data_IF_136821072650
#
_entry.id   IF_136821072650
#
_cell.length_a   1.000
_cell.length_b   1.000
_cell.length_c   1.000
_cell.angle_alpha   90.00
_cell.angle_beta   90.00
_cell.angle_gamma   90.00
#
_symmetry.space_group_name_H-M   'P 1'
#
loop_
_entity.id
_entity.type
_entity.pdbx_description
1 polymer ?
#
# COMPACT_ATOMS: atom_id res chain seq x y z
N UNK A 1 -18.40 -12.34 -40.69
CA UNK A 1 -17.62 -13.13 -41.17
C UNK A 1 -16.38 -13.01 -39.93
N UNK A 2 -16.16 -14.81 -40.11
CA UNK A 2 -15.61 -15.57 -38.64
C UNK A 2 -14.14 -15.45 -38.84
N UNK A 3 -12.84 -14.85 -38.12
CA UNK A 3 -11.72 -15.63 -38.54
C UNK A 3 -11.15 -16.45 -37.48
N UNK A 4 -10.77 -17.71 -37.84
CA UNK A 4 -10.43 -19.27 -37.38
C UNK A 4 -8.81 -18.49 -36.74
N UNK A 5 -8.99 -18.59 -35.05
CA UNK A 5 -7.50 -18.50 -34.32
C UNK A 5 -6.72 -20.50 -34.79
N UNK A 6 -5.76 -20.09 -35.25
CA UNK A 6 -4.72 -21.16 -35.67
C UNK A 6 -4.15 -21.86 -34.37
N UNK A 7 -4.35 -23.24 -34.01
CA UNK A 7 -3.68 -23.85 -33.08
C UNK A 7 -2.87 -24.78 -33.77
N UNK A 8 -1.24 -24.48 -33.67
CA UNK A 8 0.04 -24.95 -33.44
C UNK A 8 0.48 -25.30 -32.60
N UNK A 9 -0.10 -27.17 -32.89
CA UNK A 9 0.87 -28.09 -32.23
C UNK A 9 2.47 -27.96 -32.31
N UNK A 10 3.38 -27.93 -31.40
CA UNK A 10 4.64 -28.56 -31.50
C UNK A 10 5.15 -29.52 -30.43
N UNK A 11 4.84 -30.52 -31.26
CA UNK A 11 5.92 -32.12 -30.12
C UNK A 11 7.07 -32.05 -30.53
N UNK A 12 7.66 -32.56 -29.52
CA UNK A 12 8.80 -33.04 -29.25
C UNK A 12 10.46 -32.81 -29.17
N UNK A 13 10.67 -33.38 -27.98
CA UNK A 13 12.33 -33.04 -27.57
C UNK A 13 12.83 -32.76 -26.10
N UNK A 14 12.87 -33.84 -26.15
CA UNK A 14 13.63 -34.33 -24.53
C UNK A 14 14.87 -34.00 -24.44
N UNK A 15 15.58 -32.64 -24.00
CA UNK A 15 16.64 -32.50 -23.43
C UNK A 15 16.75 -32.79 -22.53
N UNK A 16 17.59 -33.62 -21.44
CA UNK A 16 18.05 -33.30 -20.02
C UNK A 16 19.06 -32.63 -20.28
N UNK A 17 18.29 -31.48 -19.57
CA UNK A 17 19.23 -30.43 -18.97
C UNK A 17 19.56 -30.65 -17.46
N UNK A 18 21.07 -30.87 -17.41
CA UNK A 18 21.13 -31.16 -16.08
C UNK A 18 21.05 -29.58 -15.35
N UNK A 19 20.23 -29.60 -14.27
CA UNK A 19 20.04 -28.28 -13.26
C UNK A 19 20.94 -28.22 -12.31
N UNK A 20 21.64 -27.30 -12.81
CA UNK A 20 22.68 -26.51 -12.46
C UNK A 20 22.06 -25.65 -11.01
N UNK A 21 22.04 -26.15 -10.17
CA UNK A 21 21.51 -25.37 -8.40
C UNK A 21 22.17 -24.00 -8.75
N UNK A 22 21.73 -22.79 -9.24
CA UNK A 22 22.39 -21.41 -8.98
C UNK A 22 22.34 -21.52 -7.59
N UNK A 23 23.66 -21.73 -6.44
CA UNK A 23 23.97 -21.27 -5.44
C UNK A 23 24.07 -19.38 -5.55
N UNK A 24 22.86 -19.05 -5.37
CA UNK A 24 22.38 -17.78 -4.70
C UNK A 24 23.28 -16.87 -4.07
N UNK A 25 24.44 -15.85 -5.01
CA UNK A 25 25.59 -15.28 -3.89
C UNK A 25 24.71 -14.66 -2.79
N UNK A 26 25.35 -14.49 -1.44
CA UNK A 26 24.98 -14.09 -0.72
C UNK A 26 24.30 -13.11 -0.59
N UNK A 27 23.28 -12.19 0.14
CA UNK A 27 23.04 -10.85 -0.71
C UNK A 27 23.94 -10.05 0.17
N UNK A 28 24.02 -9.00 -0.30
CA UNK A 28 25.15 -7.96 0.07
C UNK A 28 24.94 -7.52 1.51
N UNK A 29 25.17 -7.40 2.09
CA UNK A 29 24.89 -6.72 3.76
C UNK A 29 24.23 -5.15 3.66
N UNK A 30 23.79 -4.88 3.88
CA UNK A 30 22.82 -4.23 3.95
C UNK A 30 24.17 -2.55 4.37
N UNK A 31 24.24 -1.70 3.77
CA UNK A 31 24.67 -0.31 4.22
C UNK A 31 24.37 0.48 5.36
N UNK A 32 25.07 0.55 6.44
CA UNK A 32 24.77 1.10 7.30
C UNK A 32 23.69 2.05 7.63
N UNK A 33 22.60 2.29 7.26
CA UNK A 33 21.42 3.70 7.83
C UNK A 33 20.62 3.18 6.84
N UNK A 34 21.21 2.04 5.49
CA UNK A 34 20.30 1.81 4.74
C UNK A 34 18.88 0.98 4.57
N UNK A 35 18.34 0.81 5.70
CA UNK A 35 17.37 0.72 6.68
C UNK A 35 16.87 1.10 7.54
N UNK A 36 17.18 2.11 7.95
CA UNK A 36 17.40 2.92 9.03
C UNK A 36 15.66 3.66 9.04
N UNK A 37 15.33 4.38 10.07
CA UNK A 37 14.07 4.77 10.19
C UNK A 37 14.21 5.91 11.10
N UNK A 38 13.43 7.38 10.93
CA UNK A 38 13.61 8.39 11.67
C UNK A 38 13.21 8.30 13.48
N UNK A 39 14.03 8.65 14.09
CA UNK A 39 14.54 8.79 15.58
C UNK A 39 13.57 9.57 16.21
N UNK A 40 12.45 10.41 15.82
CA UNK A 40 12.19 11.76 16.66
C UNK A 40 11.33 10.83 17.22
N UNK A 41 10.69 11.93 18.68
CA UNK A 41 9.89 11.66 19.24
C UNK A 41 8.46 11.21 18.87
N UNK A 42 8.23 11.94 17.94
CA UNK A 42 6.50 11.33 17.06
C UNK A 42 6.61 10.21 16.58
N UNK A 43 7.68 9.85 15.53
CA UNK A 43 8.70 8.70 14.83
C UNK A 43 8.56 7.55 16.17
N UNK A 44 8.98 7.22 17.22
CA UNK A 44 8.83 6.13 18.38
C UNK A 44 7.51 6.23 18.47
N UNK A 45 6.87 7.31 18.52
CA UNK A 45 5.25 6.67 19.19
C UNK A 45 4.33 6.48 18.34
N UNK A 46 4.42 6.40 16.68
CA UNK A 46 4.02 6.15 15.82
C UNK A 46 4.33 4.52 15.59
N UNK A 47 5.63 4.11 15.64
CA UNK A 47 6.24 3.03 16.06
C UNK A 47 5.69 1.98 17.12
N UNK A 48 5.67 2.68 18.00
CA UNK A 48 4.96 1.76 19.28
C UNK A 48 3.26 1.60 18.95
N UNK A 49 2.77 2.54 18.77
CA UNK A 49 1.21 2.22 18.31
C UNK A 49 1.47 1.38 17.42
N UNK A 50 1.61 1.35 16.35
CA UNK A 50 2.20 0.23 15.20
C UNK A 50 2.54 -1.08 15.65
N UNK A 51 3.69 -1.04 16.30
CA UNK A 51 3.77 -2.75 16.78
C UNK A 51 2.84 -2.93 17.94
N UNK A 52 1.88 -2.21 18.72
CA UNK A 52 0.76 -2.91 19.46
C UNK A 52 -0.58 -3.37 18.67
N UNK A 53 -0.53 -2.17 17.92
CA UNK A 53 -1.87 -2.85 16.56
C UNK A 53 -1.65 -3.59 15.81
N UNK A 54 -1.16 -3.73 15.05
CA UNK A 54 -0.93 -4.26 13.92
C UNK A 54 -0.23 -5.40 14.00
N UNK A 55 -0.81 -6.40 13.21
CA UNK A 55 -0.48 -8.17 13.05
C UNK A 55 0.77 -7.85 12.62
N UNK A 56 2.03 -9.09 12.79
CA UNK A 56 3.28 -8.89 12.12
C UNK A 56 3.60 -8.62 10.62
N UNK A 57 2.64 -9.14 9.98
CA UNK A 57 2.44 -8.68 8.65
C UNK A 57 2.12 -7.87 8.22
N UNK A 58 1.00 -6.96 8.81
CA UNK A 58 0.75 -5.87 8.17
C UNK A 58 1.70 -4.81 8.99
N UNK A 59 2.44 -4.79 10.17
CA UNK A 59 3.84 -3.88 10.41
C UNK A 59 4.70 -3.76 9.60
N UNK A 60 5.10 -5.34 9.04
CA UNK A 60 6.22 -5.35 8.16
C UNK A 60 5.59 -4.81 6.84
N UNK A 61 4.55 -4.91 6.23
CA UNK A 61 4.00 -4.08 5.43
C UNK A 61 4.64 -2.51 5.35
N UNK A 62 4.02 -1.89 6.74
CA UNK A 62 4.21 -0.42 7.02
C UNK A 62 5.46 -0.23 6.55
N UNK A 63 6.05 -1.27 7.76
CA UNK A 63 7.88 -0.63 7.48
C UNK A 63 8.85 -0.76 6.19
N UNK A 64 8.09 -1.66 5.33
CA UNK A 64 8.66 -2.01 3.72
C UNK A 64 8.15 -0.96 2.56
N UNK A 65 6.76 -0.39 2.92
CA UNK A 65 6.37 0.54 2.40
C UNK A 65 7.33 1.83 2.72
N UNK A 66 7.62 2.55 3.53
CA UNK A 66 8.54 3.43 4.11
C UNK A 66 10.33 3.17 3.42
N UNK A 67 10.71 2.30 3.72
CA UNK A 67 11.78 1.68 3.39
C UNK A 67 11.69 1.79 1.62
N UNK A 68 10.82 1.55 1.08
CA UNK A 68 10.35 1.78 -0.71
C UNK A 68 10.24 3.01 -0.70
N UNK A 69 9.57 3.43 -0.25
CA UNK A 69 9.14 5.40 -0.26
C UNK A 69 10.18 6.04 -0.45
N UNK A 70 11.19 5.70 0.50
CA UNK A 70 12.48 5.85 0.47
C UNK A 70 13.89 5.87 -0.83
N UNK A 71 13.69 4.91 -1.05
CA UNK A 71 14.39 4.27 -1.71
C UNK A 71 13.83 4.85 -3.14
N UNK A 72 13.30 4.35 -3.99
CA UNK A 72 12.05 5.44 -4.88
C UNK A 72 12.55 6.92 -5.26
N UNK A 73 12.42 7.23 -3.86
CA UNK A 73 12.69 8.92 -3.53
C UNK A 73 13.46 8.81 -3.99
N UNK A 74 15.15 8.25 -3.76
CA UNK A 74 16.37 9.02 -3.54
C UNK A 74 16.64 8.66 -5.30
N UNK A 75 16.19 7.13 -5.98
CA UNK A 75 16.33 7.19 -7.18
C UNK A 75 16.37 8.21 -8.49
N UNK A 76 14.87 8.84 -7.59
CA UNK A 76 14.56 10.28 -8.38
C UNK A 76 15.00 11.24 -7.87
N UNK A 77 16.48 11.46 -7.58
CA UNK A 77 17.33 12.62 -6.91
C UNK A 77 16.99 13.03 -5.89
N UNK A 78 15.87 12.71 -5.39
CA UNK A 78 15.14 13.45 -3.77
C UNK A 78 15.66 13.25 -2.89
N UNK A 79 16.20 13.96 -2.11
CA UNK A 79 16.81 13.66 -0.40
C UNK A 79 15.99 13.94 0.19
N UNK A 80 15.94 13.79 1.72
CA UNK A 80 15.12 13.93 2.83
C UNK A 80 15.82 15.21 3.73
N UNK A 81 14.65 15.81 4.30
CA UNK A 81 15.26 16.86 4.67
C UNK A 81 15.60 18.68 3.74
N UNK A 82 15.41 17.83 2.47
CA UNK A 82 15.77 18.85 1.50
C UNK A 82 14.52 19.10 0.61
N UNK A 83 14.14 17.97 0.47
CA UNK A 83 12.99 18.14 -0.83
C UNK A 83 11.55 17.43 -0.54
N UNK A 84 11.73 16.72 0.76
CA UNK A 84 10.49 16.30 1.49
C UNK A 84 10.81 15.94 2.98
N UNK A 85 9.98 15.93 3.73
CA UNK A 85 10.20 15.66 5.07
C UNK A 85 10.24 14.31 5.40
N UNK A 86 11.49 13.26 5.82
CA UNK A 86 11.53 11.97 6.20
C UNK A 86 10.42 11.52 7.24
N UNK A 87 10.26 12.18 8.78
CA UNK A 87 8.95 11.58 9.05
C UNK A 87 7.73 11.49 8.91
N UNK A 88 7.39 12.87 8.16
CA UNK A 88 6.13 13.08 7.27
C UNK A 88 5.95 11.61 7.04
N UNK A 89 6.41 11.19 5.49
CA UNK A 89 6.67 9.94 4.91
C UNK A 89 6.41 8.45 5.85
N UNK A 90 7.05 8.70 7.07
CA UNK A 90 7.02 7.73 7.90
C UNK A 90 5.97 7.24 8.71
N UNK A 91 5.70 8.69 8.90
CA UNK A 91 3.98 8.45 9.46
C UNK A 91 3.09 8.22 8.68
N UNK A 92 2.80 8.28 7.44
CA UNK A 92 2.06 8.01 6.97
C UNK A 92 2.20 6.43 6.19
N UNK A 93 3.54 6.11 6.20
CA UNK A 93 3.34 4.43 5.53
C UNK A 93 3.16 3.80 7.05
N UNK A 94 3.29 4.15 8.20
CA UNK A 94 3.42 3.44 9.28
C UNK A 94 1.54 3.37 9.75
N UNK A 95 0.95 4.57 9.01
CA UNK A 95 0.14 4.74 10.14
C UNK A 95 -1.69 4.22 8.59
N UNK A 96 -1.33 3.92 7.19
CA UNK A 96 -2.43 3.90 6.43
C UNK A 96 -3.13 2.70 6.25
N UNK A 97 -2.94 1.60 6.91
CA UNK A 97 -3.51 0.60 7.41
C UNK A 97 -3.91 0.24 8.78
N UNK A 98 -3.89 1.44 9.23
CA UNK A 98 -4.92 1.89 10.55
C UNK A 98 -6.05 1.06 10.88
N UNK A 99 -7.25 1.36 10.21
CA UNK A 99 -8.42 1.12 9.68
C UNK A 99 -8.55 -0.41 9.58
N UNK A 100 -7.55 -1.28 9.22
CA UNK A 100 -7.43 -2.39 9.14
C UNK A 100 -6.94 -3.73 10.86
N UNK A 101 -6.99 -2.27 11.96
CA UNK A 101 -6.63 -3.04 12.92
C UNK A 101 -8.32 -2.93 13.97
N UNK A 102 -8.12 -3.68 14.98
CA UNK A 102 -9.59 -3.28 15.85
C UNK A 102 -9.45 -2.31 16.39
N UNK A 103 -8.67 -1.41 16.62
CA UNK A 103 -8.43 0.46 16.96
C UNK A 103 -9.19 0.91 15.74
N UNK A 104 -8.58 0.71 14.50
CA UNK A 104 -9.25 1.53 13.46
C UNK A 104 -10.50 1.05 12.87
N UNK A 105 -11.11 -0.45 13.25
CA UNK A 105 -12.57 -0.78 13.00
C UNK A 105 -13.77 -0.42 13.01
N UNK A 106 -13.95 0.53 12.29
CA UNK A 106 -15.32 1.91 12.36
C UNK A 106 -16.23 1.25 11.39
N UNK A 107 -17.73 1.75 10.89
CA UNK A 107 -18.20 1.69 10.10
C UNK A 107 -18.18 2.55 8.83
N UNK A 108 -16.69 3.23 8.84
CA UNK A 108 -16.07 3.23 7.73
C UNK A 108 -15.40 2.84 7.10
N UNK A 109 -14.81 3.12 5.68
CA UNK A 109 -13.87 2.30 4.77
C UNK A 109 -12.90 2.37 5.75
N UNK A 110 -11.91 1.04 5.39
CA UNK A 110 -10.66 1.26 6.14
C UNK A 110 -9.41 2.49 5.68
N UNK A 111 -9.55 2.82 4.68
CA UNK A 111 -8.64 4.17 4.36
C UNK A 111 -9.60 5.28 5.30
N UNK A 112 -10.70 5.46 5.05
CA UNK A 112 -10.86 6.74 6.45
C UNK A 112 -11.00 6.70 7.65
N UNK A 113 -10.99 5.17 8.12
CA UNK A 113 -11.04 4.87 9.48
C UNK A 113 -9.94 5.08 9.88
N UNK A 114 -8.81 4.63 9.04
CA UNK A 114 -7.03 4.63 9.27
C UNK A 114 -7.04 6.19 8.99
N UNK A 115 -7.62 7.07 8.36
CA UNK A 115 -7.02 8.46 8.43
C UNK A 115 -7.90 9.21 9.59
N UNK A 116 -8.71 9.11 9.81
CA UNK A 116 -9.42 9.64 11.34
C UNK A 116 -8.35 9.36 12.21
N UNK A 117 -8.52 8.07 12.40
CA UNK A 117 -7.42 7.69 13.58
C UNK A 117 -6.01 8.21 13.69
N UNK A 118 -5.61 8.16 12.34
CA UNK A 118 -3.78 8.54 11.93
C UNK A 118 -4.01 10.33 12.38
N UNK A 119 -5.07 11.23 12.24
CA UNK A 119 -5.29 12.75 12.59
C UNK A 119 -5.57 12.49 13.77
N UNK A 120 -6.47 11.67 14.59
CA UNK A 120 -6.46 11.66 15.99
C UNK A 120 -4.95 11.39 16.86
N UNK A 121 -4.54 10.52 16.40
CA UNK A 121 -3.27 9.91 17.03
C UNK A 121 -2.50 11.27 16.69
N UNK A 122 -2.20 11.99 15.77
CA UNK A 122 -1.28 13.47 15.71
C UNK A 122 -1.81 14.88 16.61
N UNK A 123 -2.88 14.56 16.07
CA UNK A 123 -3.43 16.01 17.67
C UNK A 123 -3.25 15.69 18.95
N UNK A 124 -3.86 14.57 19.44
CA UNK A 124 -3.22 14.16 20.70
C UNK A 124 -2.13 13.97 21.60
N UNK A 125 -0.92 14.07 20.04
CA UNK A 125 0.52 14.09 20.28
C UNK A 125 0.85 15.49 20.16
N UNK A 126 -0.17 16.76 20.40
CA UNK A 126 0.18 18.21 20.05
C UNK A 126 0.72 18.24 18.81
N UNK A 127 -0.15 17.61 17.57
CA UNK A 127 0.35 18.04 16.19
C UNK A 127 -0.98 18.82 15.68
N UNK A 128 -1.22 19.94 15.81
CA UNK A 128 -2.10 20.56 15.04
C UNK A 128 -2.24 21.87 13.33
N UNK A 129 -0.93 21.35 12.87
CA UNK A 129 -0.63 21.70 11.79
C UNK A 129 -1.08 21.11 10.21
N UNK A 130 -0.71 21.93 9.20
CA UNK A 130 -0.98 20.93 8.13
C UNK A 130 -0.06 19.67 7.80
N UNK A 131 0.30 19.11 8.65
CA UNK A 131 0.93 17.53 8.95
C UNK A 131 -0.25 16.59 9.21
N UNK A 132 -1.07 17.31 9.92
CA UNK A 132 -2.51 16.41 10.34
C UNK A 132 -3.16 16.04 8.63
N UNK A 133 -3.28 17.33 8.17
CA UNK A 133 -4.20 17.07 6.94
C UNK A 133 -3.28 16.02 5.65
N UNK A 134 -1.96 16.53 5.49
CA UNK A 134 -0.88 16.21 4.88
C UNK A 134 -0.83 13.80 5.07
N UNK A 135 -1.06 13.78 6.02
CA UNK A 135 -1.34 12.26 6.54
C UNK A 135 -2.19 11.70 6.35
N UNK A 136 -3.75 12.49 6.50
CA UNK A 136 -5.11 12.82 6.74
C UNK A 136 -5.23 12.41 5.05
N UNK A 137 -5.37 13.22 3.86
CA UNK A 137 -4.94 12.83 2.67
C UNK A 137 -4.43 12.15 1.92
N UNK A 138 -2.89 12.13 2.49
CA UNK A 138 -2.35 10.41 2.19
C UNK A 138 -3.43 9.00 2.20
N UNK A 139 -3.49 9.18 3.49
CA UNK A 139 -4.22 7.66 3.86
C UNK A 139 -5.50 7.35 3.37
N UNK A 140 -6.53 8.46 3.03
CA UNK A 140 -7.68 8.95 2.35
C UNK A 140 -7.59 8.22 1.43
N UNK A 141 -6.35 8.55 0.63
CA UNK A 141 -6.41 8.48 -0.84
C UNK A 141 -5.44 7.49 -1.20
N UNK A 142 -4.98 6.57 -0.52
CA UNK A 142 -4.23 5.43 -1.09
C UNK A 142 -4.22 4.49 -1.60
N UNK A 143 -5.64 4.18 -1.70
CA UNK A 143 -6.42 2.87 -3.01
C UNK A 143 -6.88 4.25 -3.80
N UNK A 144 -7.22 5.03 -3.95
CA UNK A 144 -7.48 6.13 -5.25
C UNK A 144 -5.84 5.91 -6.20
N UNK A 145 -6.35 5.05 -7.21
CA UNK A 145 -5.52 5.25 -8.18
C UNK A 145 -5.30 6.00 -8.67
N UNK A 146 -4.15 6.37 -9.36
CA UNK A 146 -3.09 7.70 -10.30
C UNK A 146 -3.97 9.00 -9.83
N UNK A 147 -4.45 9.20 -8.87
CA UNK A 147 -4.75 10.35 -7.72
C UNK A 147 -3.25 11.39 -7.54
N UNK A 148 -2.04 10.58 -7.22
CA UNK A 148 -1.43 10.90 -6.62
C UNK A 148 0.02 11.64 -8.11
N UNK A 149 -0.26 10.85 -8.81
CA UNK A 149 0.01 11.06 -10.41
C UNK A 149 0.27 12.26 -11.06
N UNK A 150 -1.24 12.67 -10.98
CA UNK A 150 -1.52 13.91 -11.52
C UNK A 150 -0.53 14.95 -11.12
N UNK A 151 -0.32 15.84 -12.07
CA UNK A 151 1.04 16.82 -12.07
C UNK A 151 -0.24 17.92 -11.67
N UNK A 152 -0.88 18.33 -11.19
CA UNK A 152 -1.70 19.45 -10.85
C UNK A 152 -1.60 18.67 -9.27
N UNK A 153 -1.85 18.04 -8.63
CA UNK A 153 -1.85 17.04 -7.05
C UNK A 153 -0.43 17.73 -6.84
N UNK A 154 0.44 17.23 -7.82
CA UNK A 154 1.88 16.83 -7.30
C UNK A 154 2.37 18.27 -7.20
N UNK A 155 2.08 19.34 -7.35
CA UNK A 155 2.47 20.32 -7.40
C UNK A 155 1.21 21.24 -6.86
N UNK A 156 0.67 20.95 -6.61
CA UNK A 156 -0.72 21.78 -5.39
C UNK A 156 -0.05 21.11 -3.44
N UNK A 157 0.08 19.51 -3.40
CA UNK A 157 0.04 19.17 -2.57
C UNK A 157 1.42 18.83 -2.18
N UNK A 158 1.63 18.82 -1.02
CA UNK A 158 3.21 17.81 -0.20
C UNK A 158 3.76 16.81 -1.14
N UNK A 159 5.18 16.76 -1.05
CA UNK A 159 5.58 15.42 -2.26
C UNK A 159 5.61 14.60 -1.54
N UNK A 160 5.27 14.69 0.14
CA UNK A 160 5.32 13.08 1.06
C UNK A 160 4.43 12.30 0.81
N UNK A 161 3.02 12.89 0.23
CA UNK A 161 1.73 11.73 -0.01
C UNK A 161 2.40 11.14 -1.24
N UNK A 162 2.96 12.05 -2.60
CA UNK A 162 3.05 11.03 -3.71
C UNK A 162 4.37 9.98 -3.07
N UNK A 163 5.76 10.30 -2.41
CA UNK A 163 6.57 9.44 -2.11
C UNK A 163 6.11 8.39 -1.30
N UNK A 164 5.01 8.17 -0.33
CA UNK A 164 4.45 7.80 0.54
C UNK A 164 3.59 6.23 0.36
N UNK A 165 2.71 6.79 -1.34
CA UNK A 165 1.66 6.16 -2.18
C UNK A 165 2.68 5.06 -2.90
N UNK A 166 3.64 5.47 -3.47
CA UNK A 166 5.12 4.96 -4.38
C UNK A 166 5.61 3.90 -3.35
N UNK A 167 6.07 4.11 -2.35
CA UNK A 167 6.54 3.22 -1.26
C UNK A 167 5.48 2.11 -1.08
N UNK A 168 4.31 2.48 -0.52
CA UNK A 168 3.06 2.15 -0.53
C UNK A 168 2.94 0.67 -1.65
N UNK A 169 2.83 1.24 -3.20
CA UNK A 169 2.15 0.63 -4.33
C UNK A 169 3.26 -0.29 -4.48
N UNK A 170 4.71 0.11 -4.47
CA UNK A 170 5.67 -1.00 -4.52
C UNK A 170 5.82 -2.43 -4.00
N UNK A 171 5.29 -1.98 -2.48
CA UNK A 171 5.60 -3.20 -1.59
C UNK A 171 3.64 -4.13 -1.64
N UNK A 172 3.13 -3.32 -2.13
CA UNK A 172 1.78 -3.80 -2.52
C UNK A 172 2.00 -4.84 -3.82
N UNK A 173 2.36 -4.49 -5.22
CA UNK A 173 2.96 -4.91 -6.75
C UNK A 173 4.01 -5.41 -7.10
N UNK A 174 4.98 -4.87 -6.35
CA UNK A 174 6.86 -4.93 -7.19
C UNK A 174 6.85 -3.31 -7.47
N UNK A 175 7.74 -2.91 -8.35
CA UNK A 175 8.76 -1.43 -8.62
C UNK A 175 7.99 -1.60 -10.13
N UNK A 176 7.25 -0.84 -10.44
CA UNK A 176 6.81 -0.75 -12.14
C UNK A 176 8.00 -0.70 -13.18
N UNK A 177 9.46 -0.33 -12.48
CA UNK A 177 10.53 0.42 -13.63
C UNK A 177 11.94 -0.77 -12.63
N UNK A 178 12.30 -1.50 -13.47
CA UNK A 178 13.61 -1.90 -12.37
C UNK A 178 14.48 -0.74 -11.74
N UNK A 179 14.94 0.33 -12.55
CA UNK A 179 15.30 1.08 -12.27
C UNK A 179 14.79 1.92 -10.88
N UNK A 180 13.56 1.49 -10.68
CA UNK A 180 12.83 2.67 -9.28
C UNK A 180 13.57 2.07 -7.81
N UNK A 181 14.05 0.76 -8.04
CA UNK A 181 14.50 0.63 -6.73
C UNK A 181 16.39 0.56 -6.89
N UNK A 182 17.37 0.48 -5.49
CA UNK A 182 18.88 0.15 -6.15
C UNK A 182 18.91 -1.75 -6.46
N UNK A 183 19.59 -1.37 -7.05
CA UNK A 183 20.05 -3.11 -7.25
C UNK A 183 20.03 -4.12 -5.65
N UNK A 184 19.24 -5.18 -5.69
CA UNK A 184 19.00 -6.01 -4.13
C UNK A 184 18.99 -5.38 -3.42
N UNK A 185 18.10 -4.37 -3.43
CA UNK A 185 17.43 -3.73 -1.83
C UNK A 185 16.40 -3.94 -1.66
N UNK A 186 15.55 -4.55 -2.73
CA UNK A 186 14.13 -5.27 -2.21
C UNK A 186 14.17 -6.46 -1.24
N UNK A 187 15.95 -7.61 -1.85
CA UNK A 187 15.62 -8.20 -0.76
C UNK A 187 16.42 -8.50 0.18
N UNK A 188 16.84 -7.31 0.89
CA UNK A 188 17.48 -7.21 1.79
C UNK A 188 16.48 -6.20 2.85
N UNK A 189 15.16 -5.78 2.07
CA UNK A 189 14.45 -5.22 2.85
C UNK A 189 13.01 -6.44 3.38
N UNK A 190 13.17 -7.34 2.22
CA UNK A 190 12.27 -8.40 2.62
C UNK A 190 13.00 -9.60 3.79
N UNK A 191 14.32 -9.42 3.64
CA UNK A 191 15.10 -10.70 4.52
C UNK A 191 15.01 -9.59 5.48
N UNK A 192 15.09 -8.71 6.20
CA UNK A 192 15.22 -8.08 7.04
C UNK A 192 13.11 -7.97 7.95
N UNK A 193 12.46 -7.27 7.08
CA UNK A 193 10.95 -7.52 6.81
C UNK A 193 10.68 -8.50 6.12
N UNK A 194 10.17 -9.61 6.61
CA UNK A 194 9.35 -10.40 5.71
C UNK A 194 7.99 -10.60 5.99
N UNK A 195 7.53 -10.80 4.18
CA UNK A 195 6.33 -10.30 4.14
C UNK A 195 4.86 -11.45 5.08
N UNK A 196 5.24 -12.38 5.97
CA UNK A 196 4.21 -13.36 6.10
C UNK A 196 3.01 -13.75 5.52
N UNK A 197 2.64 -13.26 4.46
CA UNK A 197 1.18 -13.75 3.44
C UNK A 197 1.27 -12.21 3.06
N UNK A 198 1.62 -11.01 3.46
CA UNK A 198 2.06 -10.51 2.33
C UNK A 198 0.01 -9.61 2.26
N UNK A 199 0.67 -9.32 0.51
CA UNK A 199 -1.24 -9.01 0.26
C UNK A 199 -2.10 -9.89 0.19
N UNK A 200 -2.30 -10.91 0.47
CA UNK A 200 -2.83 -12.00 0.24
C UNK A 200 -3.79 -12.08 1.86
N UNK A 201 -3.10 -11.72 3.41
CA UNK A 201 -3.41 -11.67 4.24
C UNK A 201 -3.82 -10.38 4.58
N UNK A 202 -3.61 -9.12 3.78
CA UNK A 202 -4.25 -8.13 4.08
C UNK A 202 -5.51 -8.44 3.39
N UNK A 203 -6.07 -8.81 2.02
CA UNK A 203 -6.84 -9.30 1.49
C UNK A 203 -8.13 -10.00 2.50
N UNK A 204 -7.58 -10.87 3.09
CA UNK A 204 -8.47 -11.77 4.36
C UNK A 204 -9.11 -10.51 5.20
N UNK A 205 -8.66 -9.44 5.94
CA UNK A 205 -8.57 -8.61 6.87
C UNK A 205 -9.58 -7.76 6.20
N UNK A 206 -9.79 -7.48 5.00
CA UNK A 206 -10.42 -6.49 4.15
C UNK A 206 -11.67 -6.81 4.11
N UNK A 207 -11.73 -8.50 3.63
CA UNK A 207 -12.59 -9.47 3.34
C UNK A 207 -13.29 -9.98 4.77
N UNK A 208 -12.88 -10.27 5.61
CA UNK A 208 -13.57 -10.60 6.95
C UNK A 208 -14.55 -9.12 7.72
N UNK A 209 -13.76 -7.64 7.24
CA UNK A 209 -14.51 -6.40 8.08
C UNK A 209 -15.61 -6.25 7.28
N UNK A 210 -15.47 -6.61 5.88
CA UNK A 210 -16.61 -6.44 4.84
C UNK A 210 -17.88 -7.43 4.77
N UNK A 211 -17.39 -8.38 5.16
CA UNK A 211 -18.35 -9.37 5.71
C UNK A 211 -19.00 -9.24 7.12
N UNK A 212 -18.54 -8.55 7.45
CA UNK A 212 -18.77 -8.46 9.58
C UNK A 212 -19.49 -6.65 8.96
N UNK A 213 -19.63 -6.02 8.09
CA UNK A 213 -19.79 -5.04 8.35
C UNK A 213 -19.91 -4.39 6.53
N UNK A 214 -20.80 -4.67 5.45
CA UNK A 214 -20.74 -4.27 4.07
C UNK A 214 -20.85 -2.89 4.16
N UNK A 215 -21.55 -1.98 5.04
CA UNK A 215 -20.77 -0.63 4.50
C UNK A 215 -18.90 -0.23 4.35
N UNK A 216 -18.60 -0.97 5.05
CA UNK A 216 -16.74 -0.60 5.01
C UNK A 216 -16.53 -0.77 3.43
N UNK A 217 -17.44 -1.54 2.56
CA UNK A 217 -17.25 -2.40 1.39
C UNK A 217 -17.99 -1.77 -0.16
N UNK A 218 -18.45 0.26 -0.05
CA UNK A 218 -19.25 -0.05 -1.05
C UNK A 218 -18.95 -0.22 -2.51
N UNK A 219 -19.93 -0.26 -3.06
CA UNK A 219 -19.57 -0.50 -4.82
C UNK A 219 -18.34 0.31 -4.99
N UNK A 220 -17.95 0.03 -6.07
CA UNK A 220 -16.81 0.65 -7.23
C UNK A 220 -16.08 1.30 -5.76
N UNK A 221 -15.48 0.65 -4.87
CA UNK A 221 -14.17 0.48 -3.92
C UNK A 221 -13.46 -0.28 -4.07
N UNK A 222 -12.06 0.00 -3.56
CA UNK A 222 -11.23 -1.67 -3.36
C UNK A 222 -11.63 -2.15 -2.51
N UNK A 223 -12.21 -1.97 -1.37
CA UNK A 223 -12.87 -3.15 -0.67
C UNK A 223 -14.03 -3.48 -1.08
N UNK A 224 -15.31 -2.76 -1.80
CA UNK A 224 -15.89 -3.21 -2.56
C UNK A 224 -15.78 -4.26 -3.72
N UNK A 225 -14.85 -3.78 -4.21
CA UNK A 225 -15.12 -5.12 -5.60
C UNK A 225 -14.00 -6.21 -5.25
N UNK A 226 -12.97 -6.00 -4.05
CA UNK A 226 -12.43 -7.31 -3.65
C UNK A 226 -13.19 -8.54 -2.99
N UNK A 227 -14.04 -7.88 -2.06
CA UNK A 227 -15.92 -8.54 -1.81
C UNK A 227 -16.59 -9.16 -2.47
N UNK A 228 -16.45 -8.52 -3.59
CA UNK A 228 -17.43 -8.84 -4.89
C UNK A 228 -16.59 -10.38 -5.32
N UNK A 229 -15.32 -10.07 -5.81
CA UNK A 229 -14.73 -11.08 -6.38
C UNK A 229 -14.19 -12.11 -5.73
N UNK A 230 -14.45 -12.30 -4.11
CA UNK A 230 -13.83 -13.23 -3.22
C UNK A 230 -15.15 -13.73 -2.88
N UNK A 231 -16.13 -12.77 -3.02
CA UNK A 231 -17.92 -13.56 -2.69
C UNK A 231 -19.11 -13.35 -3.80
N UNK A 232 -18.85 -13.83 -4.60
CA UNK A 232 -19.44 -13.39 -6.14
C UNK A 232 -21.20 -13.54 -5.98
N UNK A 233 -21.29 -14.23 -4.99
CA UNK A 233 -23.04 -14.84 -4.37
C UNK A 233 -23.42 -13.59 -3.83
N UNK A 234 -22.64 -12.92 -3.10
CA UNK A 234 -23.49 -11.62 -2.48
C UNK A 234 -23.75 -10.84 -3.06
N UNK A 235 -25.08 -9.94 -3.04
CA UNK A 235 -25.93 -8.97 -3.97
C UNK A 235 -24.20 -7.78 -4.04
N UNK A 236 -24.49 -7.28 -5.66
CA UNK A 236 -23.30 -6.00 -6.02
C UNK A 236 -24.13 -5.31 -6.80
N UNK A 237 -24.26 -4.05 -6.35
CA UNK A 237 -24.86 -3.19 -7.31
C UNK A 237 -24.47 -3.01 -8.52
N UNK A 238 -24.51 -2.81 -9.29
CA UNK A 238 -23.81 -2.14 -10.87
C UNK A 238 -24.18 -1.38 -10.87
N UNK A 239 -23.35 -0.14 -11.64
CA UNK A 239 -24.21 1.24 -12.18
C UNK A 239 -25.53 0.97 -12.33
N UNK A 240 -25.77 -0.19 -13.47
CA UNK A 240 -27.01 -0.16 -14.23
C UNK A 240 -28.08 0.02 -13.12
N UNK A 241 -27.74 -1.05 -12.61
CA UNK A 241 -29.15 -1.18 -11.35
C UNK A 241 -29.43 0.28 -9.91
N UNK A 242 -27.92 0.96 -10.16
CA UNK A 242 -28.17 2.47 -9.63
C UNK A 242 -28.59 2.88 -10.62
N UNK A 243 -28.59 3.37 -12.03
CA UNK A 243 -29.54 4.16 -12.74
C UNK A 243 -30.82 3.97 -12.43
N UNK A 244 -30.90 2.71 -12.72
CA UNK A 244 -32.11 2.19 -12.82
C UNK A 244 -33.57 2.44 -11.36
N UNK A 245 -32.43 2.37 -10.18
CA UNK A 245 -33.00 3.37 -8.60
C UNK A 245 -33.26 4.52 -9.08
N UNK A 246 -32.97 5.52 -9.81
CA UNK A 246 -33.29 6.58 -10.04
C UNK A 246 -34.47 7.03 -10.24
N UNK A 247 -34.87 7.64 -9.01
CA UNK A 247 -35.96 8.42 -8.64
C UNK A 247 -36.38 9.85 -9.91
N UNK A 248 -35.47 10.52 -10.52
CA UNK A 248 -35.80 11.48 -11.24
C UNK A 248 -35.54 11.42 -12.83
N UNK A 249 -35.60 9.88 -13.26
CA UNK A 249 -35.60 10.03 -14.56
C UNK A 249 -34.96 10.47 -15.29
N UNK A 250 -34.42 10.08 -16.43
CA UNK A 250 -33.80 10.41 -17.64
C UNK A 250 -34.06 11.64 -18.54
#
# INVERSE_FOLDING_TARGET
MSHPISRRAAIGGAAAGAAAVAIGAPAADATPGELSFPTTWLARRTHTLVTRAQQPFLRNHSLRSFLFARAAAGQQGRRPNEHYDPELVYLICLLHDMGLTDQGNTDQRFEVAGADLAARFLENHGITDHRVDTVWDAIALHTSQHVHESPVFQRRRPAEIGIALTGIGIDLTGPDDPGQLPPGFADRVHARYPRLGGCRALTEIMVAQSLANPRKAPPMTLPGEILHQRHPALPYPTWDMILDANTWGD
#
